data_IF_528222751647
#
_entry.id   IF_528222751647
#
_cell.length_a   1.000
_cell.length_b   1.000
_cell.length_c   1.000
_cell.angle_alpha   90.00
_cell.angle_beta   90.00
_cell.angle_gamma   90.00
#
_symmetry.space_group_name_H-M   'P 1'
#
loop_
_entity.id
_entity.type
_entity.pdbx_description
1 polymer ?
#
# COMPACT_ATOMS: atom_id res chain seq x y z
N UNK A 1 -25.68 28.98 -2.73
CA UNK A 1 -24.80 27.71 -3.71
C UNK A 1 -23.39 28.24 -3.76
N UNK A 2 -22.45 27.45 -4.22
CA UNK A 2 -20.87 27.50 -4.65
C UNK A 2 -20.59 28.49 -5.68
N UNK A 3 -20.14 29.25 -5.55
CA UNK A 3 -19.69 30.26 -7.04
C UNK A 3 -18.60 29.22 -7.96
N UNK A 4 -17.98 28.47 -7.39
CA UNK A 4 -16.34 27.61 -7.63
C UNK A 4 -16.44 26.84 -7.74
N UNK A 5 -16.23 25.87 -8.98
CA UNK A 5 -16.20 24.43 -9.08
C UNK A 5 -15.43 24.09 -7.87
N UNK A 6 -16.10 22.54 -7.04
CA UNK A 6 -15.45 21.93 -6.30
C UNK A 6 -14.66 20.66 -6.49
N UNK A 7 -13.28 20.49 -7.35
CA UNK A 7 -12.88 19.35 -7.29
C UNK A 7 -12.89 18.14 -6.62
N UNK A 8 -13.29 16.81 -7.42
CA UNK A 8 -12.87 15.70 -6.93
C UNK A 8 -11.67 15.82 -5.67
N UNK A 9 -10.57 15.77 -6.12
CA UNK A 9 -9.22 15.61 -5.10
C UNK A 9 -8.02 16.89 -6.16
N UNK A 10 -7.87 17.49 -4.83
CA UNK A 10 -6.41 18.35 -4.73
C UNK A 10 -5.33 17.83 -3.88
N UNK A 11 -4.04 17.63 -4.47
CA UNK A 11 -3.01 17.32 -3.60
C UNK A 11 -2.94 18.97 -2.52
N UNK A 12 -2.89 18.36 -1.04
CA UNK A 12 -2.70 19.66 -0.06
C UNK A 12 -0.78 19.75 -0.06
N UNK A 13 -0.19 20.79 -0.43
CA UNK A 13 0.91 20.69 -1.03
C UNK A 13 0.82 22.55 -0.28
N UNK A 14 2.24 22.54 1.16
CA UNK A 14 2.34 24.11 1.73
C UNK A 14 3.65 24.89 1.83
N UNK A 15 3.90 23.84 0.67
CA UNK A 15 5.68 24.43 0.16
C UNK A 15 6.51 23.88 1.17
N UNK A 16 6.83 23.14 1.69
CA UNK A 16 7.74 22.60 2.23
C UNK A 16 7.96 20.98 1.16
N UNK A 17 7.03 20.76 0.62
CA UNK A 17 7.58 20.15 -0.41
C UNK A 17 8.46 20.67 -1.76
N UNK A 18 8.21 21.42 -2.39
CA UNK A 18 9.24 22.72 -2.75
C UNK A 18 10.77 22.66 -2.38
N UNK A 19 10.60 23.07 -1.06
CA UNK A 19 11.84 22.68 -0.08
C UNK A 19 12.83 21.46 -0.56
N UNK A 20 12.10 20.48 -0.32
CA UNK A 20 13.37 19.39 0.01
C UNK A 20 13.39 19.00 -1.58
N UNK A 21 12.64 19.04 -2.92
CA UNK A 21 12.81 18.84 -4.25
C UNK A 21 13.66 19.63 -4.89
N UNK A 22 13.64 21.36 -4.14
CA UNK A 22 14.62 22.18 -4.38
C UNK A 22 15.77 21.17 -3.80
N UNK A 23 16.26 21.17 -2.84
CA UNK A 23 17.60 20.30 -1.90
C UNK A 23 18.10 18.94 -2.87
N UNK A 24 17.04 18.34 -3.64
CA UNK A 24 17.26 17.09 -4.20
C UNK A 24 17.84 17.13 -5.52
N UNK A 25 17.54 18.39 -6.52
CA UNK A 25 17.44 18.99 -7.76
C UNK A 25 19.26 19.52 -7.59
N UNK A 26 19.36 20.32 -6.65
CA UNK A 26 20.86 21.17 -6.18
C UNK A 26 21.90 19.53 -6.01
N UNK A 27 21.23 18.70 -5.64
CA UNK A 27 22.63 17.83 -4.71
C UNK A 27 22.89 17.17 -6.29
N UNK A 28 22.10 16.83 -6.90
CA UNK A 28 21.96 16.37 -8.65
C UNK A 28 21.75 14.63 -8.49
N UNK A 29 21.81 14.45 -7.68
CA UNK A 29 21.13 12.43 -7.30
C UNK A 29 19.83 12.74 -7.39
N UNK A 30 19.31 12.71 -9.03
CA UNK A 30 17.74 12.52 -8.96
C UNK A 30 16.88 11.67 -8.91
N UNK A 31 17.65 10.73 -8.80
CA UNK A 31 16.71 9.11 -8.81
C UNK A 31 17.23 8.72 -7.38
N UNK A 32 16.93 7.10 -7.75
CA UNK A 32 16.77 6.45 -6.09
C UNK A 32 18.09 6.92 -5.37
N UNK A 33 18.00 7.69 -3.68
CA UNK A 33 19.65 7.47 -3.26
C UNK A 33 18.97 7.86 -2.02
N UNK A 34 19.94 9.35 -1.23
CA UNK A 34 19.51 9.14 -0.13
C UNK A 34 17.82 9.82 0.63
N UNK A 35 17.27 9.85 -0.19
CA UNK A 35 15.81 10.87 0.40
C UNK A 35 14.62 9.62 0.50
N UNK A 36 14.81 8.60 -0.16
CA UNK A 36 14.16 7.20 -0.93
C UNK A 36 14.68 6.73 0.64
N UNK A 37 16.14 6.50 0.77
CA UNK A 37 16.07 5.13 1.89
C UNK A 37 15.65 6.30 3.55
N UNK A 38 15.47 7.55 3.45
CA UNK A 38 15.42 8.67 4.50
C UNK A 38 13.43 8.06 4.65
N UNK A 39 13.02 8.06 3.23
CA UNK A 39 11.84 7.93 2.97
C UNK A 39 11.00 6.92 3.51
N UNK A 40 11.64 5.25 2.99
CA UNK A 40 11.46 4.03 3.70
C UNK A 40 12.03 4.01 5.22
N UNK A 41 12.88 4.23 5.62
CA UNK A 41 13.07 4.68 7.06
C UNK A 41 12.12 5.31 8.18
N UNK A 42 11.40 6.31 7.57
CA UNK A 42 10.58 7.07 8.49
C UNK A 42 8.89 6.44 8.08
N UNK A 43 8.93 6.23 7.23
CA UNK A 43 7.72 5.61 7.00
C UNK A 43 7.40 3.98 7.11
N UNK A 44 8.74 3.21 7.37
CA UNK A 44 8.77 1.96 8.65
C UNK A 44 8.71 2.56 9.52
N UNK A 45 9.06 3.16 9.89
CA UNK A 45 8.94 3.70 11.91
C UNK A 45 7.38 4.50 12.11
N UNK A 46 6.87 5.16 10.88
CA UNK A 46 5.38 5.82 11.26
C UNK A 46 4.68 4.51 11.01
N UNK A 47 4.44 3.50 10.38
CA UNK A 47 3.20 2.48 10.02
C UNK A 47 3.76 0.97 11.29
N UNK A 48 5.43 0.95 11.88
CA UNK A 48 5.43 0.11 12.91
C UNK A 48 5.97 -1.33 11.90
N UNK A 49 6.60 -1.55 10.92
CA UNK A 49 6.87 -2.20 10.24
C UNK A 49 8.42 -2.01 10.07
N UNK A 50 8.93 -3.39 10.40
CA UNK A 50 10.65 -3.83 10.48
C UNK A 50 11.19 -3.22 8.55
N UNK A 51 10.49 -3.34 7.90
CA UNK A 51 10.91 -2.81 6.60
C UNK A 51 9.68 -2.12 5.98
N UNK A 52 10.52 -1.35 4.94
CA UNK A 52 9.86 -0.48 3.69
C UNK A 52 10.85 -0.63 2.48
N UNK A 53 10.42 -0.47 1.46
CA UNK A 53 10.76 -0.90 -0.31
C UNK A 53 10.24 0.38 -0.82
N UNK A 54 10.37 1.56 -1.05
CA UNK A 54 10.10 2.75 -2.02
C UNK A 54 9.91 2.18 -3.44
N UNK A 55 8.58 1.98 -4.06
CA UNK A 55 8.20 2.27 -5.43
C UNK A 55 7.66 2.90 -6.17
N UNK A 56 7.53 2.92 -7.54
CA UNK A 56 6.90 3.81 -7.96
C UNK A 56 5.89 4.07 -8.20
N UNK A 57 4.34 3.07 -7.93
CA UNK A 57 3.31 2.91 -7.54
C UNK A 57 2.65 1.83 -6.49
N UNK A 58 1.61 1.46 -6.18
CA UNK A 58 0.95 0.47 -5.73
C UNK A 58 0.98 -0.71 -6.63
N UNK A 59 0.65 -0.40 -7.59
CA UNK A 59 0.77 -1.93 -8.73
C UNK A 59 1.95 -2.27 -8.63
N UNK A 60 3.14 -1.74 -8.69
CA UNK A 60 4.45 -2.03 -8.56
C UNK A 60 4.66 -2.83 -7.42
N UNK A 61 3.68 -2.33 -6.33
CA UNK A 61 4.20 -2.82 -5.15
C UNK A 61 3.86 -3.98 -5.02
N UNK A 62 2.34 -4.01 -5.41
CA UNK A 62 1.29 -5.32 -5.35
C UNK A 62 2.03 -6.34 -6.63
N UNK A 63 2.68 -5.98 -7.64
CA UNK A 63 3.39 -6.83 -8.53
C UNK A 63 4.37 -7.93 -7.92
N UNK A 64 5.21 -6.93 -7.25
CA UNK A 64 6.46 -7.36 -6.28
C UNK A 64 5.91 -7.85 -4.94
N UNK A 65 4.83 -7.74 -4.46
CA UNK A 65 4.85 -8.70 -3.46
C UNK A 65 4.29 -10.10 -3.67
N UNK A 66 3.43 -10.14 -4.89
CA UNK A 66 3.41 -11.73 -5.63
C UNK A 66 4.63 -12.28 -5.72
N UNK A 67 5.34 -11.64 -6.59
CA UNK A 67 6.99 -12.14 -7.22
C UNK A 67 7.55 -12.66 -5.64
N UNK A 68 7.42 -11.73 -4.46
CA UNK A 68 8.14 -11.87 -3.68
C UNK A 68 7.76 -13.29 -2.98
N UNK A 69 6.46 -14.61 -2.65
CA UNK A 69 5.66 -14.83 -2.32
C UNK A 69 5.79 -16.21 -3.25
N UNK A 70 6.40 -15.74 -4.16
CA UNK A 70 6.41 -17.29 -5.90
C UNK A 70 5.28 -17.57 -6.05
N UNK A 71 4.27 -16.14 -6.55
CA UNK A 71 3.12 -16.63 -7.42
C UNK A 71 3.33 -17.05 -8.84
N UNK A 72 2.45 -18.05 -8.95
CA UNK A 72 3.40 -18.97 -10.53
C UNK A 72 1.49 -19.41 -11.13
N UNK A 73 1.65 -19.35 -12.42
CA UNK A 73 0.66 -19.55 -13.41
C UNK A 73 -0.47 -20.36 -13.21
N UNK A 74 -0.17 -21.48 -12.03
CA UNK A 74 -1.20 -22.43 -11.69
C UNK A 74 -1.88 -22.49 -10.51
N UNK A 75 -1.86 -20.58 -9.63
CA UNK A 75 -1.83 -20.05 -8.76
C UNK A 75 -3.38 -19.24 -8.78
N UNK A 76 -4.39 -20.14 -7.78
CA UNK A 76 -5.29 -18.62 -7.86
C UNK A 76 -5.24 -18.04 -6.36
N UNK A 77 -5.72 -16.21 -6.15
CA UNK A 77 -5.03 -15.20 -5.52
C UNK A 77 -7.31 -14.97 -5.67
N UNK A 78 -7.36 -14.90 -3.76
CA UNK A 78 -8.78 -14.51 -3.76
C UNK A 78 -8.71 -13.04 -3.50
N UNK A 79 -9.42 -12.45 -3.89
CA UNK A 79 -10.29 -10.72 -3.86
C UNK A 79 -10.93 -10.56 -4.00
N UNK A 80 -11.35 -9.24 -4.32
CA UNK A 80 -12.94 -9.06 -4.49
C UNK A 80 -13.27 -7.86 -5.78
N UNK A 81 -14.11 -7.86 -6.57
CA UNK A 81 -14.63 -7.45 -7.74
C UNK A 81 -14.42 -5.94 -7.66
N UNK A 82 -14.55 -5.83 -6.14
CA UNK A 82 -15.13 -4.12 -5.39
C UNK A 82 -13.76 -3.64 -5.21
N UNK A 83 -12.99 -3.47 -6.15
CA UNK A 83 -11.70 -2.78 -6.36
C UNK A 83 -11.45 -1.76 -7.32
N UNK A 84 -10.13 -1.69 -7.07
CA UNK A 84 -9.51 -0.82 -8.30
C UNK A 84 -9.07 -1.70 -8.99
N UNK A 85 -8.56 -2.04 -10.34
CA UNK A 85 -8.12 -2.97 -11.60
C UNK A 85 -6.90 -3.13 -11.00
N UNK A 86 -6.04 -2.51 -10.49
CA UNK A 86 -4.79 -2.96 -10.31
C UNK A 86 -4.41 -4.07 -9.42
N UNK A 87 -5.47 -4.17 -8.05
CA UNK A 87 -5.38 -5.41 -7.52
C UNK A 87 -5.79 -6.66 -8.11
N UNK A 88 -6.37 -6.82 -9.05
CA UNK A 88 -6.45 -8.31 -9.53
C UNK A 88 -5.60 -8.51 -11.04
N UNK A 89 -5.26 -7.17 -11.60
CA UNK A 89 -4.59 -7.27 -13.10
C UNK A 89 -3.53 -7.75 -13.06
N UNK A 90 -2.49 -7.56 -11.63
CA UNK A 90 -0.76 -8.13 -11.26
C UNK A 90 -1.22 -9.49 -11.13
N UNK A 91 -2.45 -9.83 -10.72
CA UNK A 91 -2.58 -11.52 -10.59
C UNK A 91 -2.49 -12.11 -11.69
N UNK A 92 -2.92 -11.50 -12.87
CA UNK A 92 -2.99 -11.37 -14.62
C UNK A 92 -1.38 -11.71 -15.01
N UNK A 93 -0.68 -10.78 -14.71
CA UNK A 93 0.98 -10.31 -14.86
C UNK A 93 1.88 -11.89 -15.02
N UNK A 94 1.40 -12.48 -13.68
CA UNK A 94 1.86 -13.78 -13.45
C UNK A 94 1.20 -15.20 -14.50
N UNK A 95 0.12 -14.57 -15.19
CA UNK A 95 -0.41 -15.84 -15.99
C UNK A 95 -1.61 -16.58 -14.70
N UNK A 96 -1.66 -15.79 -13.85
CA UNK A 96 -2.14 -17.02 -12.08
C UNK A 96 -3.57 -16.22 -12.65
N UNK A 97 -4.81 -16.88 -11.76
CA UNK A 97 -6.26 -16.56 -11.70
C UNK A 97 -6.65 -15.51 -10.54
N UNK A 98 -7.11 -14.48 -10.53
CA UNK A 98 -7.67 -14.03 -9.43
C UNK A 98 -9.39 -14.71 -9.12
N UNK A 99 -9.62 -14.96 -8.24
CA UNK A 99 -10.48 -15.47 -7.73
C UNK A 99 -11.59 -14.47 -6.95
N UNK A 100 -12.18 -14.32 -7.54
CA UNK A 100 -13.17 -13.15 -7.16
C UNK A 100 -14.50 -13.76 -6.14
N UNK A 101 -14.38 -13.25 -4.49
CA UNK A 101 -15.49 -13.07 -3.61
C UNK A 101 -16.21 -12.26 -2.90
N UNK A 102 -17.17 -12.25 -2.80
CA UNK A 102 -18.62 -11.11 -2.00
C UNK A 102 -17.42 -10.31 -1.07
N UNK A 103 -18.44 -8.79 -1.17
CA UNK A 103 -17.98 -8.06 0.11
C UNK A 103 -19.36 -7.82 1.14
N UNK A 104 -18.67 -7.67 2.44
CA UNK A 104 -19.57 -7.09 3.45
C UNK A 104 -20.46 -6.24 2.87
N UNK A 105 -21.72 -6.25 3.62
CA UNK A 105 -22.84 -5.08 3.13
C UNK A 105 -21.93 -3.63 3.54
N UNK A 106 -21.76 -3.76 4.79
CA UNK A 106 -21.57 -2.75 5.76
C UNK A 106 -20.21 -1.75 5.45
N UNK A 107 -19.19 -2.88 5.69
CA UNK A 107 -18.34 -1.84 5.08
C UNK A 107 -17.55 -1.95 4.13
N UNK A 108 -18.28 -2.63 2.53
CA UNK A 108 -17.77 -2.84 1.29
C UNK A 108 -16.10 -3.55 1.49
N UNK A 109 -15.67 -4.19 2.25
CA UNK A 109 -14.73 -4.59 2.22
C UNK A 109 -14.35 -6.08 2.27
N UNK A 110 -13.16 -7.23 1.39
CA UNK A 110 -13.72 -8.85 1.60
C UNK A 110 -14.00 -9.51 2.77
N UNK A 111 -15.49 -10.11 2.48
CA UNK A 111 -16.12 -11.07 3.22
C UNK A 111 -15.39 -12.23 3.59
N UNK A 112 -14.73 -12.47 4.93
CA UNK A 112 -14.16 -13.67 5.60
C UNK A 112 -14.58 -14.88 5.33
N UNK A 113 -15.97 -14.82 5.70
CA UNK A 113 -16.70 -16.01 4.83
C UNK A 113 -16.84 -16.71 3.91
N UNK A 114 -16.74 -15.39 2.60
CA UNK A 114 -17.09 -15.83 1.16
C UNK A 114 -15.36 -16.19 1.26
N UNK A 115 -14.22 -15.89 1.78
CA UNK A 115 -12.77 -16.30 1.86
C UNK A 115 -13.00 -17.71 1.95
N UNK A 116 -13.21 -17.87 3.35
CA UNK A 116 -13.22 -19.50 3.79
C UNK A 116 -13.61 -20.15 2.48
N UNK A 117 -14.87 -20.18 1.76
CA UNK A 117 -15.84 -20.72 0.99
C UNK A 117 -15.34 -21.18 -0.29
N UNK A 118 -13.99 -20.44 -0.45
CA UNK A 118 -13.39 -20.24 -1.82
C UNK A 118 -11.88 -20.74 -2.01
N UNK A 119 -11.40 -20.97 -0.39
CA UNK A 119 -10.35 -21.71 -0.55
C UNK A 119 -10.29 -22.89 -0.93
N UNK A 120 -8.99 -22.87 -1.72
CA UNK A 120 -9.23 -24.57 -2.81
C UNK A 120 -7.86 -24.73 -2.90
N UNK A 121 -7.28 -25.94 -3.53
CA UNK A 121 -6.05 -26.34 -3.64
C UNK A 121 -4.89 -25.61 -4.09
N UNK A 122 -5.74 -24.68 -5.00
CA UNK A 122 -5.11 -23.53 -5.98
C UNK A 122 -4.66 -22.03 -5.18
N UNK A 123 -4.81 -22.25 -4.26
CA UNK A 123 -5.07 -20.55 -3.13
C UNK A 123 -3.72 -20.65 -2.78
N UNK A 124 -3.17 -19.11 -3.24
CA UNK A 124 -1.51 -19.21 -2.97
C UNK A 124 -1.48 -18.28 -2.01
N UNK A 125 -2.97 -16.85 -2.06
CA UNK A 125 -2.94 -15.43 -1.74
C UNK A 125 -4.27 -15.50 -1.33
N UNK A 126 -4.66 -14.27 -0.48
CA UNK A 126 -5.78 -13.51 -0.21
C UNK A 126 -4.97 -12.39 -0.66
N UNK A 127 -5.68 -11.19 -1.37
CA UNK A 127 -5.10 -9.93 -1.21
C UNK A 127 -6.91 -8.92 -1.08
N UNK A 128 -6.72 -8.79 0.73
CA UNK A 128 -7.86 -7.97 0.91
C UNK A 128 -7.49 -6.29 0.73
N UNK A 129 -8.94 -5.93 0.14
CA UNK A 129 -8.59 -4.43 0.08
C UNK A 129 -9.09 -3.43 1.03
N UNK A 130 -8.53 -2.39 1.92
CA UNK A 130 -8.54 -1.33 3.00
C UNK A 130 -9.88 -0.59 1.96
N UNK A 131 -11.07 -1.06 1.80
CA UNK A 131 -11.66 -0.29 0.60
C UNK A 131 -12.12 1.36 1.40
N UNK A 132 -12.16 2.52 0.69
CA UNK A 132 -12.10 3.65 1.04
C UNK A 132 -11.70 4.21 2.23
N UNK A 133 -10.74 3.36 2.76
CA UNK A 133 -9.62 3.69 3.88
C UNK A 133 -9.94 3.00 5.16
N UNK A 134 -11.33 2.41 5.21
CA UNK A 134 -11.84 1.54 6.35
C UNK A 134 -10.77 0.03 5.98
N UNK A 135 -10.46 -0.19 7.15
CA UNK A 135 -9.60 -1.66 7.30
C UNK A 135 -10.65 -3.00 6.78
N UNK A 136 -10.21 -3.56 6.40
CA UNK A 136 -10.75 -5.04 6.07
C UNK A 136 -11.15 -5.92 7.53
N UNK A 137 -11.86 -7.09 7.46
CA UNK A 137 -12.13 -7.65 8.94
C UNK A 137 -10.45 -8.61 9.04
N UNK A 138 -9.30 -8.17 9.58
CA UNK A 138 -8.45 -8.55 9.56
C UNK A 138 -7.80 -9.98 10.35
N UNK A 139 -8.92 -9.96 11.53
CA UNK A 139 -8.61 -11.01 12.63
C UNK A 139 -8.64 -12.06 11.83
N UNK A 140 -9.77 -12.15 11.33
CA UNK A 140 -10.97 -13.28 10.24
C UNK A 140 -9.71 -13.75 9.59
N UNK A 141 -9.12 -13.11 8.25
CA UNK A 141 -8.83 -13.03 7.58
C UNK A 141 -6.98 -13.36 7.34
N UNK A 142 -6.57 -13.12 8.85
CA UNK A 142 -5.04 -13.36 8.70
C UNK A 142 -5.49 -14.87 9.43
N UNK A 143 -6.37 -15.40 10.38
CA UNK A 143 -6.60 -16.57 10.91
C UNK A 143 -6.76 -17.75 9.44
N UNK A 144 -7.94 -17.41 8.77
CA UNK A 144 -7.64 -18.02 7.47
C UNK A 144 -6.75 -18.32 6.55
N UNK A 145 -5.39 -16.93 6.51
CA UNK A 145 -4.32 -17.10 5.30
C UNK A 145 -3.34 -18.48 6.76
N UNK A 146 -3.17 -17.92 7.65
CA UNK A 146 -2.04 -18.83 8.52
C UNK A 146 -2.97 -20.69 8.51
N UNK A 147 -3.76 -20.97 8.78
CA UNK A 147 -4.85 -21.98 8.93
C UNK A 147 -4.37 -22.39 7.97
N UNK A 148 -4.33 -22.01 6.78
CA UNK A 148 -3.96 -22.71 5.03
C UNK A 148 -3.08 -22.33 4.34
N UNK A 149 -1.98 -21.92 4.89
CA UNK A 149 -0.84 -21.64 4.82
C UNK A 149 -0.57 -20.47 3.27
N UNK A 150 -1.73 -19.75 3.46
CA UNK A 150 -1.89 -18.47 2.01
C UNK A 150 -1.01 -17.30 2.61
N UNK A 151 -0.49 -16.30 1.64
CA UNK A 151 0.02 -15.51 1.86
C UNK A 151 -1.11 -14.15 2.25
N UNK A 152 -0.38 -13.26 3.12
CA UNK A 152 -1.43 -12.12 3.18
C UNK A 152 -0.94 -11.24 2.14
N UNK A 153 -1.14 -10.68 1.29
CA UNK A 153 -0.36 -9.06 0.51
C UNK A 153 -2.00 -8.23 0.77
N UNK A 154 -1.74 -7.30 1.51
CA UNK A 154 -3.20 -5.95 1.63
C UNK A 154 -2.43 -4.86 0.79
N UNK A 155 -4.23 -4.52 -0.14
CA UNK A 155 -3.94 -3.80 -0.94
C UNK A 155 -4.39 -2.33 0.16
N UNK A 156 -3.62 -1.76 0.67
CA UNK A 156 -3.66 -0.43 1.33
C UNK A 156 -3.46 0.73 0.68
N UNK A 157 -4.06 1.03 -0.51
CA UNK A 157 -4.03 2.28 -1.21
C UNK A 157 -4.77 3.22 -1.07
N UNK A 158 -5.76 3.30 0.37
CA UNK A 158 -6.62 3.93 0.65
C UNK A 158 -6.40 3.81 2.24
N UNK A 159 -5.82 3.19 3.20
CA UNK A 159 -5.56 2.99 4.16
C UNK A 159 -4.70 3.35 5.14
N UNK A 160 -4.10 4.32 4.42
CA UNK A 160 -3.11 5.34 5.22
C UNK A 160 -3.55 6.53 5.91
N UNK A 161 -3.49 6.52 7.11
CA UNK A 161 -2.87 6.10 8.57
C UNK A 161 -3.84 4.97 9.42
N UNK A 162 -4.81 4.64 8.81
CA UNK A 162 -6.08 3.91 9.54
C UNK A 162 -5.20 2.72 9.92
N UNK A 163 -6.33 2.30 11.34
CA UNK A 163 -5.43 1.09 12.09
C UNK A 163 -6.67 0.47 12.48
N UNK A 164 -6.61 -0.99 12.85
CA UNK A 164 -7.46 -2.16 12.97
C UNK A 164 -6.90 -2.58 14.54
N UNK A 165 -7.85 -2.77 14.99
CA UNK A 165 -7.36 -3.19 16.70
C UNK A 165 -6.36 -2.58 17.70
N UNK A 166 -6.39 -1.46 17.49
CA UNK A 166 -5.32 -0.62 17.57
C UNK A 166 -3.68 -0.95 16.92
N UNK A 167 -3.63 -1.64 15.87
CA UNK A 167 -2.15 -1.70 15.21
C UNK A 167 -2.65 -1.09 13.59
N UNK A 168 -1.67 -0.48 13.49
CA UNK A 168 -1.33 0.43 12.23
C UNK A 168 -1.13 -0.43 11.15
N UNK A 169 -2.24 0.14 10.06
CA UNK A 169 -2.43 -1.02 8.81
C UNK A 169 -0.74 -0.59 8.32
N UNK A 170 -0.45 -1.44 7.87
CA UNK A 170 1.34 -2.10 7.46
C UNK A 170 2.32 -2.68 8.46
N UNK A 171 1.99 -2.78 10.00
CA UNK A 171 2.24 -3.21 10.83
C UNK A 171 2.17 -4.54 11.01
N UNK A 172 3.08 -5.30 11.21
CA UNK A 172 2.69 -7.28 11.58
C UNK A 172 1.63 -6.91 12.52
N UNK A 173 0.88 -7.82 12.22
CA UNK A 173 -0.57 -8.42 13.39
C UNK A 173 0.33 -9.87 13.94
N UNK A 174 -0.60 -9.60 15.22
CA UNK A 174 -0.33 -11.26 15.77
C UNK A 174 -0.67 -12.07 15.22
N UNK A 175 -1.92 -12.08 14.46
CA UNK A 175 -2.99 -13.35 14.04
C UNK A 175 -2.26 -13.79 13.51
N UNK A 176 -1.02 -13.52 12.57
CA UNK A 176 -0.56 -13.91 11.46
C UNK A 176 0.60 -15.19 11.62
N UNK A 177 1.68 -15.08 12.87
CA UNK A 177 2.04 -15.81 13.64
C UNK A 177 3.61 -16.20 12.30
N UNK A 178 3.92 -17.31 11.12
CA UNK A 178 5.13 -16.76 10.51
C UNK A 178 4.13 -17.31 8.86
N UNK A 179 3.29 -16.24 9.09
CA UNK A 179 2.28 -16.53 7.57
C UNK A 179 3.33 -15.13 6.79
N UNK A 180 3.56 -15.19 5.60
CA UNK A 180 4.29 -13.89 4.97
C UNK A 180 2.91 -13.17 4.98
N UNK A 181 3.52 -11.78 5.11
CA UNK A 181 2.59 -10.77 5.12
C UNK A 181 3.41 -9.45 4.38
N UNK A 182 2.85 -8.93 2.86
CA UNK A 182 3.28 -7.64 2.51
C UNK A 182 1.89 -6.52 2.67
N UNK A 183 2.31 -5.34 2.70
CA UNK A 183 1.36 -4.03 2.69
C UNK A 183 1.71 -3.35 1.97
N UNK A 184 0.77 -2.96 0.70
CA UNK A 184 1.25 -2.55 -0.35
C UNK A 184 0.37 -1.05 -0.45
N UNK A 185 1.24 0.26 -0.25
CA UNK A 185 0.62 1.33 -0.05
C UNK A 185 0.92 2.40 -1.77
N UNK A 186 -0.18 3.19 -1.87
CA UNK A 186 -0.28 4.36 -2.46
C UNK A 186 0.33 5.70 -2.27
N UNK A 187 0.97 6.38 -2.96
CA UNK A 187 1.29 7.95 -3.06
C UNK A 187 0.60 8.72 -4.35
N UNK A 188 -0.36 7.48 -5.20
CA UNK A 188 -0.75 8.66 -6.04
C UNK A 188 -1.52 9.97 -6.31
N UNK A 189 -0.85 10.77 -6.62
CA UNK A 189 -1.64 12.27 -6.66
C UNK A 189 -2.70 12.86 -6.01
N UNK A 190 -3.81 11.74 -5.95
CA UNK A 190 -5.38 11.98 -5.15
C UNK A 190 -4.59 11.34 -3.61
N UNK A 191 -4.44 10.14 -3.23
CA UNK A 191 -3.98 10.08 -2.22
C UNK A 191 -3.68 10.47 -0.60
N UNK A 192 -4.00 9.80 0.01
CA UNK A 192 -3.97 10.97 1.66
C UNK A 192 -3.12 11.50 2.08
N UNK A 193 -1.60 10.75 1.70
CA UNK A 193 -0.01 11.35 1.30
C UNK A 193 -0.34 10.82 -0.65
N UNK A 194 0.92 12.42 -1.12
CA UNK A 194 1.62 12.08 -2.45
C UNK A 194 2.85 12.61 -2.86
N UNK A 195 3.30 11.44 -3.83
CA UNK A 195 4.60 11.95 -4.12
C UNK A 195 4.33 12.50 -5.75
N UNK A 196 3.46 12.29 -6.26
CA UNK A 196 2.55 12.40 -7.71
C UNK A 196 2.33 10.95 -8.27
N UNK A 197 3.38 9.95 -8.08
CA UNK A 197 3.79 8.77 -8.15
C UNK A 197 4.80 8.32 -7.22
N UNK A 198 3.79 7.27 -6.52
CA UNK A 198 4.41 6.24 -5.70
C UNK A 198 3.83 5.03 -5.31
N UNK A 199 4.80 4.55 -4.35
CA UNK A 199 3.76 3.24 -3.77
C UNK A 199 5.39 2.87 -2.35
N UNK A 200 4.69 2.28 -1.49
CA UNK A 200 5.76 1.75 -0.51
C UNK A 200 4.94 -0.06 -0.30
N UNK A 201 6.22 -0.92 0.07
CA UNK A 201 5.92 -1.78 0.35
C UNK A 201 6.44 -2.22 1.80
N UNK A 202 5.64 -2.71 3.27
CA UNK A 202 6.09 -2.73 4.33
C UNK A 202 5.87 -4.54 4.70
N UNK A 203 6.82 -5.00 5.01
CA UNK A 203 6.99 -6.14 5.62
C UNK A 203 7.72 -6.25 7.05
N UNK A 204 7.82 -7.43 7.83
CA UNK A 204 8.65 -7.78 8.89
C UNK A 204 9.64 -9.05 8.76
N UNK A 205 9.32 -9.54 7.18
CA UNK A 205 9.61 -10.20 6.59
C UNK A 205 11.27 -9.88 6.02
N UNK A 206 12.45 -10.30 6.01
CA UNK A 206 14.08 -9.46 5.59
C UNK A 206 13.88 -9.85 4.30
N UNK A 207 13.52 -11.54 3.97
CA UNK A 207 13.83 -12.04 2.53
C UNK A 207 12.82 -11.77 1.52
N UNK A 208 11.85 -11.61 2.44
CA UNK A 208 10.66 -10.65 1.31
C UNK A 208 11.02 -9.24 0.90
N UNK A 209 11.38 -8.69 1.82
CA UNK A 209 11.51 -7.31 1.38
C UNK A 209 13.02 -7.05 0.59
N UNK A 210 13.85 -7.94 0.70
CA UNK A 210 14.65 -8.06 -0.41
C UNK A 210 14.53 -8.31 -1.76
N UNK A 211 13.81 -9.41 -1.88
CA UNK A 211 13.54 -9.68 -3.06
C UNK A 211 12.53 -8.73 -3.98
N UNK A 212 11.75 -7.89 -2.94
CA UNK A 212 11.17 -7.15 -3.36
C UNK A 212 12.01 -5.62 -3.94
N UNK A 213 13.22 -5.38 -3.37
CA UNK A 213 14.07 -4.52 -3.27
C UNK A 213 15.05 -4.80 -4.77
N UNK A 214 15.58 -5.87 -4.54
CA UNK A 214 16.43 -6.64 -6.23
C UNK A 214 15.51 -6.17 -7.18
N UNK A 215 14.05 -7.03 -7.00
CA UNK A 215 13.06 -7.21 -8.24
C UNK A 215 12.55 -5.35 -8.68
N UNK A 216 12.45 -4.48 -7.61
CA UNK A 216 12.25 -3.26 -8.02
C UNK A 216 13.18 -2.76 -9.10
N UNK A 217 14.71 -3.35 -9.09
CA UNK A 217 15.56 -2.85 -9.89
C UNK A 217 16.52 -3.31 -10.51
N UNK A 218 15.40 -3.96 -11.45
CA UNK A 218 16.56 -4.77 -12.87
C UNK A 218 16.81 -6.63 -12.23
N UNK A 219 16.72 -6.78 -11.05
CA UNK A 219 17.34 -7.89 -9.94
C UNK A 219 18.59 -7.72 -10.06
N UNK A 220 19.30 -6.81 -9.97
CA UNK A 220 20.59 -6.08 -9.58
C UNK A 220 20.68 -6.81 -8.34
N UNK A 221 22.24 -7.38 -7.85
CA UNK A 221 22.81 -7.73 -6.86
C UNK A 221 23.28 -6.83 -5.96
N UNK A 222 22.74 -6.51 -5.03
CA UNK A 222 22.86 -5.74 -3.60
C UNK A 222 24.18 -5.07 -3.71
N UNK A 223 25.10 -5.60 -3.79
CA UNK A 223 26.60 -4.94 -4.29
C UNK A 223 27.15 -4.53 -5.20
N UNK A 224 25.93 -4.10 -6.46
CA UNK A 224 26.11 -3.41 -7.63
C UNK A 224 25.97 -1.55 -6.76
N UNK A 225 25.45 -1.62 -5.60
CA UNK A 225 25.47 0.02 -4.70
C UNK A 225 26.73 0.69 -4.99
N UNK A 226 27.78 -0.44 -4.42
CA UNK A 226 29.05 -0.11 -4.51
C UNK A 226 29.94 0.71 -5.32
N UNK A 227 29.19 0.48 -6.97
CA UNK A 227 29.35 1.44 -8.22
C UNK A 227 29.65 2.82 -7.76
N UNK A 228 28.57 3.51 -7.07
CA UNK A 228 28.47 4.89 -6.40
C UNK A 228 29.62 5.36 -5.34
N UNK A 229 29.89 4.24 -4.56
CA UNK A 229 31.65 4.39 -4.08
C UNK A 229 32.63 4.80 -4.19
N UNK A 230 33.18 5.63 -3.84
CA UNK A 230 35.02 6.59 -4.55
C UNK A 230 35.80 5.15 -4.49
N UNK A 231 35.27 4.03 -4.14
CA UNK A 231 36.27 2.42 -4.09
C UNK A 231 35.18 1.23 -4.60
N UNK A 232 34.36 1.85 -5.53
CA UNK A 232 33.39 0.53 -6.16
C UNK A 232 34.22 0.04 -7.20
N UNK A 233 33.67 -1.47 -7.22
CA UNK A 233 33.88 -2.15 -8.64
C UNK A 233 32.82 -1.72 -9.37
N UNK A 234 32.99 -2.02 -10.65
CA UNK A 234 31.93 -1.76 -11.29
C UNK A 234 31.27 -3.16 -11.56
N UNK A 235 31.37 -3.98 -11.43
CA UNK A 235 30.79 -5.31 -11.87
C UNK A 235 29.46 -5.37 -10.44
N UNK A 236 28.69 -5.86 -11.51
CA UNK A 236 27.42 -6.58 -10.85
C UNK A 236 26.49 -7.52 -11.54
N UNK A 237 25.94 -8.14 -10.82
CA UNK A 237 25.50 -9.71 -11.35
C UNK A 237 23.97 -9.01 -11.59
N UNK A 238 23.28 -9.73 -12.35
CA UNK A 238 21.67 -9.68 -12.55
C UNK A 238 21.47 -11.27 -12.50
N UNK A 239 20.89 -11.40 -10.76
CA UNK A 239 20.49 -12.81 -10.43
C UNK A 239 18.84 -12.71 -10.32
N UNK A 240 18.30 -12.16 -11.65
CA UNK A 240 16.63 -12.01 -11.89
C UNK A 240 16.26 -11.71 -13.00
N UNK A 241 15.36 -11.60 -13.44
CA UNK A 241 15.13 -11.09 -14.37
C UNK A 241 13.61 -9.54 -13.93
N UNK A 242 14.49 -8.55 -12.65
CA UNK A 242 13.53 -7.84 -12.46
C UNK A 242 13.34 -6.90 -13.30
N UNK A 243 12.43 -6.17 -12.40
CA UNK A 243 11.64 -4.56 -13.36
C UNK A 243 12.69 -3.63 -13.06
N UNK A 244 11.67 -2.37 -13.41
CA UNK A 244 12.23 -0.81 -13.04
C UNK A 244 11.11 -0.14 -12.72
N UNK A 245 10.73 -0.07 -10.99
CA UNK A 245 10.01 0.41 -10.63
C UNK A 245 10.13 1.00 -9.10
N UNK A 246 11.56 1.44 -9.06
CA UNK A 246 12.49 2.07 -7.95
C UNK A 246 11.34 3.77 -7.86
N UNK A 247 11.81 3.82 -6.75
CA UNK A 247 10.88 5.39 -6.60
C UNK A 247 12.76 6.57 -6.50
N UNK A 248 12.27 7.76 -7.17
CA UNK A 248 13.18 8.66 -7.70
C UNK A 248 13.72 9.56 -6.47
N UNK A 249 14.43 9.44 -5.74
CA UNK A 249 14.66 11.19 -4.81
C UNK A 249 13.59 12.30 -4.82
N UNK A 250 13.75 12.38 -6.13
CA UNK A 250 12.25 14.03 -6.42
C UNK A 250 11.26 13.18 -5.34
N UNK A 251 10.57 12.00 -5.89
CA UNK A 251 9.15 11.84 -5.71
C UNK A 251 9.48 11.76 -4.18
N UNK A 252 10.34 11.00 -3.40
CA UNK A 252 10.85 10.53 -2.03
C UNK A 252 10.92 11.70 -0.92
N UNK A 253 11.50 13.15 -1.77
CA UNK A 253 11.28 14.78 -1.05
C UNK A 253 9.63 15.38 -0.70
N UNK A 254 8.99 14.49 -2.08
CA UNK A 254 7.75 15.20 -1.46
C UNK A 254 7.08 13.88 -0.56
N UNK A 255 7.08 12.92 -0.54
CA UNK A 255 6.86 11.97 0.72
C UNK A 255 7.27 12.34 1.79
N UNK A 256 8.59 12.56 2.46
CA UNK A 256 8.80 13.10 3.13
C UNK A 256 8.65 14.41 4.06
N UNK A 257 8.12 15.33 3.32
CA UNK A 257 7.47 16.13 3.40
C UNK A 257 5.80 16.35 3.87
N UNK A 258 5.10 15.21 3.48
CA UNK A 258 3.71 14.80 3.59
C UNK A 258 3.81 13.75 4.22
N UNK A 259 4.86 13.17 4.52
CA UNK A 259 4.34 12.16 5.91
C UNK A 259 4.09 12.70 7.45
N UNK A 260 4.95 13.90 7.79
CA UNK A 260 4.67 14.73 9.02
C UNK A 260 2.97 15.39 8.77
N UNK A 261 2.13 15.21 7.94
CA UNK A 261 1.16 15.92 8.12
C UNK A 261 -0.04 14.97 7.79
N UNK A 262 0.19 13.82 7.85
CA UNK A 262 -0.75 12.78 7.84
C UNK A 262 -1.71 12.55 8.66
N UNK A 263 -1.83 12.63 10.03
CA UNK A 263 -2.63 13.08 10.67
C UNK A 263 -2.94 13.75 10.77
N UNK A 264 -2.79 15.64 10.50
CA UNK A 264 -3.92 16.23 10.49
C UNK A 264 -4.99 16.02 9.18
N UNK A 265 -4.16 15.82 8.35
CA UNK A 265 -4.83 15.28 7.16
C UNK A 265 -5.78 14.76 7.29
N UNK A 266 -5.86 13.61 7.97
CA UNK A 266 -6.89 12.67 8.30
C UNK A 266 -8.04 13.12 9.87
N UNK A 267 -7.64 13.72 10.55
CA UNK A 267 -8.13 14.75 11.46
C UNK A 267 -9.34 15.35 10.27
N UNK A 268 -8.58 15.85 9.72
CA UNK A 268 -9.49 17.11 8.38
C UNK A 268 -10.51 15.92 7.76
N UNK A 269 -10.39 15.09 7.43
CA UNK A 269 -11.07 14.30 6.70
C UNK A 269 -11.82 13.59 7.32
N UNK A 270 -11.82 13.16 8.52
CA UNK A 270 -12.83 12.89 9.97
C UNK A 270 -13.74 13.84 9.80
N UNK A 271 -13.61 15.02 10.30
CA UNK A 271 -14.45 16.28 10.09
C UNK A 271 -15.34 16.05 8.75
N UNK A 272 -14.66 16.25 7.91
CA UNK A 272 -15.32 16.50 6.54
C UNK A 272 -16.32 15.47 6.75
N UNK A 273 -16.13 14.10 7.13
CA UNK A 273 -16.68 12.81 6.67
C UNK A 273 -17.91 12.48 7.92
N UNK A 274 -17.75 13.33 9.10
CA UNK A 274 -18.61 13.15 10.30
C UNK A 274 -20.11 14.51 9.54
N UNK A 275 -19.41 15.56 8.73
CA UNK A 275 -20.61 16.64 8.34
C UNK A 275 -21.22 15.96 7.26
N UNK A 276 -20.86 15.39 6.47
CA UNK A 276 -21.39 14.38 5.41
C UNK A 276 -22.33 13.45 6.08
N UNK A 277 -22.19 12.77 6.85
CA UNK A 277 -23.18 11.48 7.73
C UNK A 277 -23.87 12.19 8.34
N UNK A 278 -23.52 13.59 9.35
CA UNK A 278 -25.00 14.19 9.65
C UNK A 278 -26.33 14.82 9.15
N UNK A 279 -25.25 15.19 7.53
CA UNK A 279 -26.14 16.12 6.30
C UNK A 279 -27.15 14.97 5.66
N UNK A 280 -26.48 13.70 5.24
CA UNK A 280 -27.30 12.50 4.71
C UNK A 280 -27.74 11.40 5.18
N UNK A 281 -27.52 11.25 6.28
CA UNK A 281 -28.68 10.50 7.42
C UNK A 281 -30.21 10.65 7.88
N UNK A 282 -30.24 12.43 7.55
CA UNK A 282 -31.67 12.60 6.96
C UNK A 282 -32.00 12.70 5.64
N UNK A 283 -32.04 11.81 5.16
CA UNK A 283 -31.74 11.16 3.54
C UNK A 283 -32.62 9.96 3.56
N UNK A 284 -34.06 9.70 3.78
CA UNK A 284 -34.26 8.08 3.75
C UNK A 284 -33.34 7.27 2.45
N UNK A 285 -33.38 7.57 1.15
CA UNK A 285 -32.65 7.32 0.25
C UNK A 285 -31.31 6.72 0.00
N UNK A 286 -30.66 7.25 1.41
CA UNK A 286 -29.21 7.38 1.13
C UNK A 286 -28.92 6.23 2.41
N UNK A 287 -27.94 5.73 2.13
CA UNK A 287 -27.21 4.36 2.75
C UNK A 287 -25.61 5.56 3.66
N UNK A 288 -25.72 6.09 4.78
CA UNK A 288 -24.12 6.60 5.11
C UNK A 288 -23.08 5.41 5.19
N UNK A 289 -21.76 5.68 4.92
CA UNK A 289 -20.72 4.64 5.50
C UNK A 289 -20.96 4.26 7.00
N UNK A 290 -20.55 3.22 7.78
CA UNK A 290 -20.46 2.61 8.47
C UNK A 290 -18.92 2.76 8.94
N UNK A 291 -19.05 2.61 10.39
CA UNK A 291 -17.30 2.60 10.89
C UNK A 291 -17.27 1.15 11.90
N UNK A 292 -16.71 0.58 11.69
CA UNK A 292 -16.39 -0.74 13.11
C UNK A 292 -15.76 0.13 14.28
N UNK A 293 -16.61 -0.68 15.48
CA UNK A 293 -15.71 0.14 16.64
C UNK A 293 -14.23 0.12 16.92
N UNK A 294 -13.68 -0.67 16.04
CA UNK A 294 -12.54 -1.17 16.62
C UNK A 294 -11.51 -0.97 15.59
N UNK A 295 -12.39 0.28 14.23
CA UNK A 295 -11.15 0.12 13.25
C UNK A 295 -11.33 2.59 13.70
N UNK A 296 -9.69 2.72 13.07
CA UNK A 296 -9.91 3.84 13.10
C UNK A 296 -9.93 4.18 11.41
N UNK A 297 -11.02 4.71 10.83
CA UNK A 297 -10.84 4.70 9.49
C UNK A 297 -9.82 6.00 8.75
N UNK A 298 -9.08 5.78 7.62
CA UNK A 298 -8.03 7.09 7.14
C UNK A 298 -9.23 8.43 6.15
N UNK A 299 -10.64 7.62 5.78
CA UNK A 299 -11.69 8.83 5.09
C UNK A 299 -11.25 8.43 3.73
N UNK A 300 -9.98 7.92 3.04
CA UNK A 300 -10.29 8.20 1.54
C UNK A 300 -10.80 9.07 0.76
N UNK A 301 -11.70 8.16 0.61
CA UNK A 301 -13.27 8.66 -0.23
C UNK A 301 -14.57 8.43 1.02
N UNK A 302 -15.62 9.13 0.71
CA UNK A 302 -16.88 8.91 2.25
C UNK A 302 -17.56 7.64 1.18
N UNK A 303 -17.19 6.60 1.37
CA UNK A 303 -18.14 5.46 1.10
C UNK A 303 -17.80 4.10 2.15
#
# INVERSE_FOLDING_TARGET
>A
MRDTFLPFSRPDLDGSELKLVKEVLESGWITTGAMTHELERAFAARVGAAHAVAVNSCTAALHLALDAVALSPDDEVITSPYTFASTAEVVRYFGAQPHFVDVERDTLNLDPESVAAAIGPRTRAVIPVHFAGHPAEMEALDGLASEHGLAMIEDAAHSLPASYRGHVIGSRRPGLGDTPQLTCFSFYATKTMTTGEGGMICTDDEDLAERCRLMSLHGISKDAWKRYAADGSWSYEIIAPGFKYNLTDIAAAIGLAQLPKLDSMNRRRAEIAARFTEALSQVPEVETPSTRSWVEHSWHVYA
#
